data_IF_106296883851
#
_entry.id   IF_106296883851
#
_cell.length_a   1.000
_cell.length_b   1.000
_cell.length_c   1.000
_cell.angle_alpha   90.00
_cell.angle_beta   90.00
_cell.angle_gamma   90.00
#
_symmetry.space_group_name_H-M   'P 1'
#
loop_
_entity.id
_entity.type
_entity.pdbx_description
1 polymer ?
#
# COMPACT_ATOMS: atom_id res chain seq x y z
N UNK A 1 -22.76 16.19 -9.03
CA UNK A 1 -21.76 16.49 -9.76
C UNK A 1 -21.50 14.77 -10.96
N UNK A 2 -21.63 14.57 -11.67
CA UNK A 2 -21.98 13.38 -12.60
C UNK A 2 -20.43 12.88 -12.02
N UNK A 3 -20.45 11.46 -11.33
CA UNK A 3 -19.72 10.62 -11.56
C UNK A 3 -19.18 9.74 -12.63
N UNK A 4 -17.71 9.97 -12.58
CA UNK A 4 -16.94 9.39 -14.00
C UNK A 4 -16.63 8.08 -13.66
N UNK A 5 -18.46 7.23 -13.85
CA UNK A 5 -18.44 5.50 -13.86
C UNK A 5 -17.25 5.27 -14.81
N UNK A 6 -16.19 4.39 -14.68
CA UNK A 6 -15.18 3.99 -15.15
C UNK A 6 -15.67 2.76 -16.14
N UNK A 7 -15.76 3.29 -17.28
CA UNK A 7 -16.40 2.46 -18.65
C UNK A 7 -15.54 1.14 -19.39
N UNK A 8 -14.01 1.21 -18.04
CA UNK A 8 -12.65 0.03 -18.99
C UNK A 8 -12.32 -0.75 -17.93
N UNK A 9 -11.55 -1.77 -17.78
CA UNK A 9 -10.85 -2.46 -16.85
C UNK A 9 -9.68 -1.34 -16.70
N UNK A 10 -9.41 -1.15 -15.19
CA UNK A 10 -8.14 -0.51 -15.01
C UNK A 10 -6.64 -1.42 -15.17
N UNK A 11 -7.08 -2.37 -15.48
CA UNK A 11 -5.29 -3.61 -15.68
C UNK A 11 -5.10 -3.46 -17.42
N UNK A 12 -6.32 -3.81 -18.08
CA UNK A 12 -6.33 -3.88 -19.46
C UNK A 12 -6.81 -3.06 -20.65
N UNK A 13 -7.97 -1.99 -19.51
CA UNK A 13 -8.42 -1.47 -20.77
C UNK A 13 -9.60 -1.78 -21.16
N UNK A 14 -9.94 -3.39 -21.21
CA UNK A 14 -10.96 -3.86 -21.89
C UNK A 14 -12.39 -3.23 -21.55
N UNK A 15 -13.47 -3.49 -22.00
CA UNK A 15 -15.12 -2.83 -21.35
C UNK A 15 -15.48 -4.27 -21.28
N UNK A 16 -15.00 -5.25 -21.68
CA UNK A 16 -15.84 -6.86 -21.24
C UNK A 16 -16.09 -6.85 -19.78
N UNK A 17 -16.92 -6.11 -19.37
CA UNK A 17 -17.25 -6.02 -17.73
C UNK A 17 -18.48 -6.82 -17.41
N UNK A 18 -18.60 -7.77 -16.62
CA UNK A 18 -19.25 -8.52 -15.75
C UNK A 18 -19.86 -7.86 -14.33
N UNK A 19 -20.74 -7.09 -14.01
CA UNK A 19 -21.06 -6.50 -12.62
C UNK A 19 -21.49 -7.68 -11.53
N UNK A 20 -20.82 -7.95 -10.62
CA UNK A 20 -20.98 -9.31 -9.83
C UNK A 20 -21.16 -9.03 -8.25
N UNK A 21 -21.24 -7.79 -7.68
CA UNK A 21 -21.68 -6.88 -6.66
C UNK A 21 -21.92 -5.95 -6.78
N UNK A 22 -23.17 -5.45 -6.23
CA UNK A 22 -23.27 -3.58 -6.01
C UNK A 22 -23.75 -3.48 -4.11
N UNK A 23 -23.28 -2.77 -3.50
CA UNK A 23 -23.71 -2.40 -2.23
C UNK A 23 -23.81 -0.59 -2.07
N UNK A 24 -24.92 -0.18 -1.78
CA UNK A 24 -25.07 1.67 -1.86
C UNK A 24 -24.65 2.32 -0.60
N UNK A 25 -24.42 3.16 -0.41
CA UNK A 25 -24.10 4.46 0.42
C UNK A 25 -23.90 3.75 1.69
N UNK A 26 -22.24 2.98 1.84
CA UNK A 26 -21.72 2.97 2.91
C UNK A 26 -20.58 3.35 2.95
N UNK A 27 -19.80 3.33 4.39
CA UNK A 27 -19.13 4.33 4.55
C UNK A 27 -17.53 4.17 3.97
N UNK A 28 -17.00 5.15 3.51
CA UNK A 28 -15.97 5.58 2.32
C UNK A 28 -14.53 4.68 3.11
N UNK A 29 -14.61 4.62 4.70
CA UNK A 29 -13.48 4.05 5.24
C UNK A 29 -13.70 3.21 6.39
N UNK A 30 -13.46 2.15 6.20
CA UNK A 30 -13.55 1.44 7.56
C UNK A 30 -12.68 1.27 8.92
N UNK A 31 -11.58 1.90 8.92
CA UNK A 31 -10.83 1.72 9.82
C UNK A 31 -10.17 3.47 10.03
N UNK A 32 -11.24 4.08 10.20
CA UNK A 32 -10.85 5.77 10.68
C UNK A 32 -11.51 5.36 12.09
N UNK A 33 -11.08 5.99 13.12
CA UNK A 33 -11.28 6.70 14.53
C UNK A 33 -11.78 7.86 14.88
N UNK A 34 -13.14 7.76 14.99
CA UNK A 34 -14.30 9.39 15.31
C UNK A 34 -13.88 9.30 16.84
N UNK A 35 -13.87 10.95 16.96
CA UNK A 35 -14.22 10.91 18.29
C UNK A 35 -15.83 11.64 19.07
N UNK A 36 -16.16 11.94 17.73
CA UNK A 36 -17.29 11.60 18.31
C UNK A 36 -18.28 10.73 17.44
N UNK A 37 -19.90 10.27 18.18
CA UNK A 37 -20.64 9.65 17.85
C UNK A 37 -21.42 10.68 16.30
N UNK A 38 -21.79 11.87 16.45
CA UNK A 38 -22.28 12.79 15.46
C UNK A 38 -21.05 12.88 14.43
N UNK A 39 -19.99 13.05 13.92
CA UNK A 39 -18.12 12.71 13.22
C UNK A 39 -18.99 11.45 12.80
N UNK A 40 -18.71 10.60 13.14
CA UNK A 40 -18.97 9.06 12.69
C UNK A 40 -20.42 9.03 11.70
N UNK A 41 -21.67 9.09 12.37
CA UNK A 41 -23.19 9.28 11.38
C UNK A 41 -22.68 10.05 9.80
N UNK A 42 -22.34 11.14 10.73
CA UNK A 42 -22.37 12.06 9.28
C UNK A 42 -21.14 11.96 8.06
N UNK A 43 -19.94 10.93 8.55
CA UNK A 43 -18.71 10.42 7.78
C UNK A 43 -19.40 10.05 6.09
N UNK A 44 -18.42 10.62 5.04
CA UNK A 44 -19.37 10.63 3.66
C UNK A 44 -19.21 9.11 3.38
N UNK A 45 -20.13 8.98 2.73
CA UNK A 45 -20.89 7.03 1.96
C UNK A 45 -20.25 7.23 0.32
N UNK A 46 -20.42 6.14 -0.23
CA UNK A 46 -20.37 6.10 -1.35
C UNK A 46 -20.86 4.48 -1.61
N UNK A 47 -21.19 4.47 -2.74
CA UNK A 47 -21.58 3.14 -3.53
C UNK A 47 -19.92 1.73 -4.08
N UNK A 48 -20.00 0.80 -3.57
CA UNK A 48 -19.32 0.04 -3.88
C UNK A 48 -19.72 -0.91 -5.48
N UNK A 49 -19.27 -1.24 -6.57
CA UNK A 49 -19.54 -1.21 -7.87
C UNK A 49 -18.40 -2.92 -8.31
N UNK A 50 -18.28 -3.92 -7.80
CA UNK A 50 -17.50 -5.08 -8.74
C UNK A 50 -17.87 -5.20 -9.79
N UNK A 51 -16.29 -4.57 -10.42
CA UNK A 51 -16.94 -5.53 -12.07
C UNK A 51 -16.03 -6.54 -12.13
N UNK A 52 -16.02 -7.51 -12.98
CA UNK A 52 -15.17 -8.45 -13.26
C UNK A 52 -14.89 -8.28 -14.81
N UNK A 53 -13.31 -8.56 -14.93
CA UNK A 53 -13.01 -8.42 -16.27
C UNK A 53 -12.82 -9.36 -16.80
N UNK A 54 -13.69 -10.12 -18.31
CA UNK A 54 -13.87 -11.14 -18.80
C UNK A 54 -12.46 -11.19 -19.82
N UNK A 55 -11.99 -10.74 -20.16
CA UNK A 55 -10.56 -10.71 -20.76
C UNK A 55 -9.19 -11.02 -19.97
N UNK A 56 -9.14 -10.34 -18.78
CA UNK A 56 -8.09 -10.70 -17.75
C UNK A 56 -8.50 -11.14 -16.33
N UNK A 57 -9.93 -11.02 -16.08
CA UNK A 57 -10.12 -11.97 -14.74
C UNK A 57 -10.03 -10.84 -13.96
N UNK A 58 -9.50 -9.47 -13.90
CA UNK A 58 -9.15 -7.93 -12.97
C UNK A 58 -10.49 -8.08 -12.47
N UNK A 59 -10.53 -7.83 -10.98
CA UNK A 59 -11.94 -7.56 -10.54
C UNK A 59 -11.17 -6.06 -9.54
N UNK A 60 -12.41 -5.25 -10.18
CA UNK A 60 -12.28 -3.64 -9.53
C UNK A 60 -13.52 -2.96 -9.10
N UNK A 61 -13.54 -2.06 -7.99
CA UNK A 61 -14.61 -1.39 -7.74
C UNK A 61 -14.89 -0.28 -8.69
N UNK A 62 -15.50 -0.53 -9.70
CA UNK A 62 -15.85 0.74 -10.54
C UNK A 62 -16.52 2.02 -10.39
N UNK A 63 -17.15 2.35 -9.43
CA UNK A 63 -17.38 3.37 -8.40
C UNK A 63 -16.18 4.13 -7.57
N UNK A 64 -15.01 3.65 -7.47
CA UNK A 64 -13.67 3.69 -6.44
C UNK A 64 -13.10 5.30 -7.16
N UNK A 65 -13.13 6.04 -6.41
CA UNK A 65 -13.04 7.74 -6.37
C UNK A 65 -11.73 7.61 -5.58
N UNK A 66 -10.84 8.17 -6.29
CA UNK A 66 -9.19 8.38 -5.40
C UNK A 66 -9.23 9.53 -4.37
N UNK A 67 -9.87 10.73 -5.04
CA UNK A 67 -10.46 11.97 -4.54
C UNK A 67 -10.91 12.05 -3.02
N UNK A 68 -11.50 11.03 -2.67
CA UNK A 68 -12.39 10.70 -1.88
C UNK A 68 -11.25 9.73 -0.44
N UNK A 69 -9.86 9.60 -0.62
CA UNK A 69 -9.47 8.55 -0.17
C UNK A 69 -8.57 9.31 1.24
N UNK A 70 -8.97 9.34 2.33
CA UNK A 70 -8.36 10.04 3.28
C UNK A 70 -7.13 9.08 3.93
N UNK A 71 -5.86 9.46 3.78
CA UNK A 71 -5.24 8.73 4.78
C UNK A 71 -4.65 9.89 5.81
N UNK A 72 -5.57 9.89 6.46
CA UNK A 72 -5.51 11.33 8.22
C UNK A 72 -5.16 10.64 9.19
N UNK A 73 -4.73 11.52 10.46
CA UNK A 73 -3.82 10.91 11.55
C UNK A 73 -4.99 10.24 11.92
N UNK A 74 -6.67 10.03 11.73
CA UNK A 74 -6.82 9.28 12.56
C UNK A 74 -7.40 7.54 11.96
N UNK A 75 -6.88 7.45 10.87
CA UNK A 75 -6.65 5.81 10.11
C UNK A 75 -5.73 5.23 10.77
N UNK A 76 -6.28 3.95 11.65
CA UNK A 76 -5.70 3.12 12.39
C UNK A 76 -5.62 1.65 11.59
N UNK A 77 -4.77 1.40 11.17
CA UNK A 77 -4.76 0.35 10.51
C UNK A 77 -3.12 -0.80 10.88
N UNK A 78 -2.94 -0.39 12.38
CA UNK A 78 -2.15 -1.63 12.41
C UNK A 78 -2.64 -2.65 13.06
N UNK A 79 -1.55 -3.70 12.88
CA UNK A 79 -1.72 -5.16 13.49
C UNK A 79 -0.82 -5.58 14.07
N UNK A 80 -0.05 -4.73 13.98
CA UNK A 80 0.82 -5.30 14.80
C UNK A 80 0.94 -5.81 16.67
N UNK A 81 -0.63 -5.41 17.38
CA UNK A 81 -0.77 -6.00 18.09
C UNK A 81 -1.13 -7.69 18.16
N UNK A 82 -1.28 -7.88 17.25
CA UNK A 82 -1.87 -8.92 16.95
C UNK A 82 -0.63 -10.04 16.78
N UNK A 83 -0.57 -11.02 17.89
CA UNK A 83 0.60 -12.16 17.64
C UNK A 83 0.44 -13.12 16.44
N UNK A 84 -0.44 -13.63 16.45
CA UNK A 84 -1.09 -14.12 14.83
C UNK A 84 -0.34 -13.37 13.54
N UNK A 85 -0.56 -12.15 13.73
CA UNK A 85 -0.01 -11.31 12.25
C UNK A 85 1.52 -11.22 12.71
N UNK A 86 2.26 -11.02 13.96
CA UNK A 86 3.61 -10.75 14.25
C UNK A 86 4.53 -11.96 14.05
N UNK A 87 3.99 -13.21 13.62
CA UNK A 87 4.09 -14.62 13.93
C UNK A 87 4.46 -14.47 12.17
N UNK A 88 3.46 -14.47 11.15
CA UNK A 88 3.03 -14.64 9.65
C UNK A 88 4.10 -13.21 9.25
N UNK A 89 3.97 -12.14 9.84
CA UNK A 89 5.10 -11.09 9.26
C UNK A 89 6.44 -11.37 9.36
N UNK A 90 7.07 -11.81 10.60
CA UNK A 90 8.31 -12.87 10.39
C UNK A 90 8.47 -13.37 9.90
N UNK A 91 7.55 -14.49 9.39
CA UNK A 91 7.40 -15.69 8.42
C UNK A 91 8.30 -14.78 6.98
N UNK A 92 7.35 -14.13 6.89
CA UNK A 92 7.32 -13.68 5.48
C UNK A 92 8.85 -12.82 5.44
N UNK A 93 9.36 -12.03 6.20
CA UNK A 93 10.44 -11.08 6.49
C UNK A 93 11.88 -12.39 6.11
N UNK A 94 11.52 -12.98 6.58
CA UNK A 94 12.75 -14.29 6.53
C UNK A 94 12.64 -14.77 5.28
N UNK A 95 11.58 -15.32 4.86
CA UNK A 95 11.09 -15.96 3.38
C UNK A 95 11.56 -15.10 2.17
N UNK A 96 11.71 -13.61 2.19
CA UNK A 96 12.35 -12.74 1.17
C UNK A 96 13.47 -12.67 1.79
N UNK A 97 14.14 -12.94 2.85
CA UNK A 97 15.05 -12.12 2.93
C UNK A 97 16.27 -13.34 2.23
N UNK A 98 15.71 -14.92 2.49
CA UNK A 98 16.03 -16.29 2.06
C UNK A 98 16.28 -16.28 0.46
N UNK A 99 14.85 -15.87 0.01
CA UNK A 99 14.49 -15.62 -1.69
C UNK A 99 15.28 -14.88 -2.54
N UNK A 100 15.55 -13.90 -1.74
CA UNK A 100 16.10 -12.54 -2.79
C UNK A 100 17.37 -12.72 -2.00
N UNK A 101 17.99 -13.25 -1.56
CA UNK A 101 19.18 -12.73 -0.77
C UNK A 101 19.54 -11.14 -0.24
N UNK A 102 18.79 -10.85 0.45
CA UNK A 102 18.15 -9.35 0.52
C UNK A 102 19.17 -9.28 1.80
N UNK A 103 20.66 -9.03 2.06
CA UNK A 103 21.81 -9.00 2.95
C UNK A 103 22.32 -7.58 2.82
N UNK A 104 22.25 -6.89 3.86
CA UNK A 104 23.29 -5.17 3.32
C UNK A 104 22.69 -4.34 2.54
N UNK A 105 21.54 -4.44 1.70
CA UNK A 105 20.42 -3.99 0.92
C UNK A 105 20.03 -2.62 1.35
N UNK A 106 19.77 -1.62 0.55
CA UNK A 106 18.70 -0.81 0.42
C UNK A 106 17.07 -1.25 -0.15
N UNK A 107 16.18 -1.34 0.58
CA UNK A 107 14.56 -1.47 0.22
C UNK A 107 13.85 -0.23 0.77
N UNK A 108 13.09 -0.31 -0.18
CA UNK A 108 11.87 0.63 -0.61
C UNK A 108 10.66 -0.20 0.35
N UNK A 109 10.03 0.12 0.84
CA UNK A 109 8.02 0.27 1.13
C UNK A 109 7.31 1.26 0.85
N UNK A 110 6.67 0.83 -0.38
CA UNK A 110 5.56 1.74 -0.45
C UNK A 110 4.29 1.65 0.51
N UNK A 111 3.32 2.19 0.84
CA UNK A 111 2.30 2.11 1.86
C UNK A 111 3.27 1.27 3.05
N UNK A 112 4.25 1.53 3.38
CA UNK A 112 4.79 1.36 4.59
C UNK A 112 4.15 1.43 6.17
N UNK A 113 3.42 1.88 5.89
CA UNK A 113 2.34 2.05 7.38
C UNK A 113 3.30 2.96 8.08
N UNK A 114 3.22 2.82 9.26
CA UNK A 114 4.33 3.17 10.78
C UNK A 114 5.87 2.19 10.73
N UNK A 115 6.06 1.56 9.53
CA UNK A 115 7.39 0.98 8.99
C UNK A 115 7.63 -0.17 10.05
N UNK A 116 6.69 -0.97 10.62
CA UNK A 116 7.35 -2.12 11.65
C UNK A 116 7.43 -3.41 10.64
N UNK A 117 7.28 -3.76 9.13
CA UNK A 117 7.57 -4.46 8.12
C UNK A 117 9.05 -4.33 7.60
N UNK A 118 9.36 -2.83 7.34
CA UNK A 118 10.71 -2.50 6.54
C UNK A 118 11.73 -2.49 7.94
N UNK A 119 11.41 -2.21 9.13
CA UNK A 119 12.27 -2.34 10.43
C UNK A 119 12.44 -3.32 10.28
N UNK A 120 11.17 -4.85 10.51
CA UNK A 120 11.93 -6.20 10.26
C UNK A 120 12.58 -6.77 9.45
N UNK A 121 12.59 -6.03 7.84
CA UNK A 121 13.15 -6.32 6.63
C UNK A 121 15.00 -5.92 7.24
N UNK A 122 14.73 -4.87 7.66
CA UNK A 122 16.70 -4.17 7.84
C UNK A 122 16.75 -5.05 9.51
N UNK A 123 15.98 -5.01 9.98
CA UNK A 123 16.71 -6.06 11.10
C UNK A 123 17.14 -7.10 10.97
N UNK A 124 16.81 -8.53 10.47
CA UNK A 124 17.14 -9.33 9.46
C UNK A 124 18.26 -9.61 8.94
N UNK A 125 17.72 -8.77 7.70
CA UNK A 125 18.61 -8.87 6.87
C UNK A 125 20.15 -7.41 6.98
N UNK A 126 20.49 -6.78 8.23
CA UNK A 126 21.04 -6.01 8.16
C UNK A 126 20.81 -4.73 6.72
N UNK A 127 19.85 -4.56 6.57
CA UNK A 127 19.36 -3.73 5.53
C UNK A 127 19.47 -2.18 5.65
N UNK A 128 19.18 -1.47 4.79
CA UNK A 128 18.82 -0.14 4.99
C UNK A 128 17.32 0.19 4.56
N UNK A 129 16.65 0.81 5.13
CA UNK A 129 15.17 1.11 4.64
C UNK A 129 15.00 3.06 4.63
N UNK A 130 13.98 2.78 3.32
CA UNK A 130 12.76 3.36 3.20
C UNK A 130 11.72 3.74 2.95
N UNK A 131 11.09 4.39 3.91
CA UNK A 131 9.41 3.80 3.68
C UNK A 131 8.97 5.43 3.23
N UNK A 132 7.38 5.21 2.34
CA UNK A 132 6.50 6.19 2.23
C UNK A 132 5.23 5.82 2.41
N UNK A 133 4.61 6.58 3.13
CA UNK A 133 3.54 6.56 3.22
C UNK A 133 2.61 7.76 4.07
N UNK A 134 1.63 8.06 3.32
CA UNK A 134 1.04 9.67 3.70
C UNK A 134 0.20 9.36 4.83
N UNK A 135 0.20 8.56 5.62
CA UNK A 135 -0.44 7.77 6.97
C UNK A 135 0.44 7.61 8.13
N UNK A 136 1.49 7.72 7.98
CA UNK A 136 3.29 8.11 8.79
C UNK A 136 2.45 9.11 10.28
N UNK A 137 2.57 8.55 11.42
CA UNK A 137 3.08 9.84 12.46
C UNK A 137 4.37 9.08 13.00
N UNK A 138 5.04 10.29 12.91
CA UNK A 138 6.60 9.97 13.85
C UNK A 138 6.33 9.83 15.35
N UNK A 139 5.36 10.24 15.77
CA UNK A 139 5.47 10.17 17.33
C UNK A 139 5.07 8.66 17.80
N UNK A 140 4.20 7.41 16.93
CA UNK A 140 4.42 6.27 16.89
C UNK A 140 5.42 4.81 17.26
N UNK A 141 6.51 5.58 16.32
CA UNK A 141 7.67 4.25 16.14
C UNK A 141 9.09 5.50 16.54
N UNK A 142 9.17 5.18 18.22
CA UNK A 142 10.20 5.31 18.40
C UNK A 142 11.25 4.27 18.15
N UNK A 143 12.65 5.02 17.32
CA UNK A 143 14.10 3.68 17.37
C UNK A 143 13.96 3.50 15.90
N UNK A 144 13.19 3.95 15.00
CA UNK A 144 13.71 2.93 13.32
C UNK A 144 15.08 3.82 12.85
N UNK A 145 15.43 4.80 13.59
CA UNK A 145 16.76 4.59 13.42
C UNK A 145 17.92 3.84 13.33
N UNK A 146 17.66 3.47 14.88
CA UNK A 146 18.86 2.14 14.90
C UNK A 146 18.75 1.47 14.24
N UNK A 147 17.75 1.32 13.37
CA UNK A 147 18.00 -0.28 12.52
C UNK A 147 17.86 0.46 10.70
N UNK A 148 18.34 1.31 11.15
CA UNK A 148 18.88 2.59 9.61
C UNK A 148 17.50 2.41 8.61
N UNK A 149 16.19 2.37 9.25
CA UNK A 149 15.26 2.93 8.96
C UNK A 149 14.57 4.12 9.22
N UNK A 150 14.61 4.90 7.45
CA UNK A 150 13.54 6.33 7.58
C UNK A 150 12.08 6.37 6.83
N UNK A 151 11.35 7.19 6.81
CA UNK A 151 10.02 6.95 6.72
C UNK A 151 9.90 8.05 6.20
N UNK A 152 9.49 8.63 4.74
CA UNK A 152 8.49 9.78 4.49
C UNK A 152 7.34 10.01 4.70
N UNK A 153 6.25 11.07 4.84
CA UNK A 153 4.79 11.23 5.34
C UNK A 153 4.92 11.76 3.74
N UNK A 154 4.62 11.28 2.81
CA UNK A 154 4.56 11.25 1.43
C UNK A 154 3.99 9.85 0.58
N UNK A 155 3.18 10.34 -0.50
CA UNK A 155 3.28 9.46 -1.86
C UNK A 155 4.43 9.05 -2.66
N UNK A 156 4.67 8.10 -2.62
CA UNK A 156 5.88 7.38 -3.83
C UNK A 156 5.29 7.91 -4.74
N UNK A 157 6.38 8.91 -5.69
CA UNK A 157 6.37 9.37 -6.95
C UNK A 157 7.58 9.07 -7.53
N UNK A 158 7.74 9.44 -8.61
CA UNK A 158 8.91 9.25 -9.87
C UNK A 158 10.01 9.97 -9.84
N UNK A 159 9.86 11.20 -8.98
CA UNK A 159 10.91 12.02 -7.87
C UNK A 159 11.46 11.20 -7.20
N UNK A 160 11.21 10.51 -6.48
CA UNK A 160 11.87 9.58 -5.27
C UNK A 160 12.65 8.83 -5.89
N UNK A 161 13.37 8.81 -7.21
CA UNK A 161 14.16 8.33 -7.98
C UNK A 161 15.66 8.86 -7.58
N UNK A 162 15.53 9.82 -7.24
CA UNK A 162 17.03 10.80 -6.25
C UNK A 162 17.68 9.95 -5.34
N UNK A 163 16.65 9.21 -5.06
CA UNK A 163 17.62 7.99 -3.45
C UNK A 163 17.74 6.95 -3.77
N UNK A 164 17.19 6.23 -5.27
CA UNK A 164 17.34 5.65 -5.71
C UNK A 164 18.59 5.40 -6.90
N UNK A 165 20.00 5.28 -5.99
CA UNK A 165 21.08 4.59 -7.23
C UNK A 165 21.59 3.55 -6.50
N UNK A 166 20.54 2.11 -6.55
CA UNK A 166 20.84 0.87 -6.06
C UNK A 166 20.57 -0.11 -6.75
N UNK A 167 21.85 -0.63 -7.48
CA UNK A 167 21.62 -1.63 -8.67
C UNK A 167 20.11 -3.25 -8.14
N UNK A 168 19.26 -3.19 -9.24
CA UNK A 168 19.01 -4.78 -9.63
C UNK A 168 20.51 -5.47 -9.86
N UNK A 169 20.61 -6.49 -8.93
CA UNK A 169 21.51 -7.24 -9.13
C UNK A 169 20.74 -8.28 -9.96
N UNK A 170 20.89 -8.67 -11.04
CA UNK A 170 19.86 -9.52 -12.04
C UNK A 170 21.29 -10.68 -12.36
N UNK A 171 21.11 -11.61 -11.77
CA UNK A 171 21.28 -12.77 -12.13
C UNK A 171 20.48 -13.43 -13.53
N UNK A 172 21.20 -13.53 -14.61
CA UNK A 172 20.68 -13.80 -15.66
C UNK A 172 19.67 -13.04 -16.40
N UNK A 173 20.36 -12.54 -17.60
CA UNK A 173 20.30 -11.86 -19.17
C UNK A 173 18.75 -11.62 -19.73
N UNK A 174 17.43 -11.17 -18.97
CA UNK A 174 16.76 -10.33 -19.48
C UNK A 174 16.97 -8.71 -19.51
N UNK A 175 16.46 -8.21 -20.00
CA UNK A 175 16.69 -6.73 -20.12
C UNK A 175 15.47 -6.52 -19.74
N UNK A 176 15.02 -5.19 -17.68
CA UNK A 176 13.86 -4.68 -18.17
C UNK A 176 13.58 -3.73 -19.34
N UNK A 177 13.06 -4.01 -20.31
CA UNK A 177 12.16 -3.25 -20.90
C UNK A 177 11.01 -2.18 -20.19
N UNK A 178 11.06 -0.84 -19.72
CA UNK A 178 10.23 0.14 -19.49
C UNK A 178 9.89 0.44 -21.10
N UNK A 179 8.32 0.05 -20.84
CA UNK A 179 7.53 0.12 -21.76
C UNK A 179 7.17 1.73 -21.56
N UNK A 180 8.17 2.66 -22.62
CA UNK A 180 7.54 3.99 -22.62
C UNK A 180 5.91 3.41 -23.67
N UNK A 181 4.90 4.43 -22.75
CA UNK A 181 3.62 4.09 -23.35
C UNK A 181 3.26 5.42 -22.50
#
# INVERSE_FOLDING_TARGET
MKILEKSSCQSCGSVEISFIYEIDNIPIHSVLLFQTKEEAIKYPKRDIKLGFCNKCGFISNFSFDSSLHEYSDGYESTQIYSTTFNVFARRLAQSLIDMYDLHGKDIIEIGCGQGEFLKMLCEIGKNRGMGFDPAYIPERNENLEKYQVSIKKDFFSENAHEILRMTCSKNESTPCRLSQN
#
